data_IF_869098452724
#
_entry.id   IF_869098452724
#
_cell.length_a   1.000
_cell.length_b   1.000
_cell.length_c   1.000
_cell.angle_alpha   90.00
_cell.angle_beta   90.00
_cell.angle_gamma   90.00
#
_symmetry.space_group_name_H-M   'P 1'
#
loop_
_entity.id
_entity.type
_entity.pdbx_description
1 polymer ?
#
# COMPACT_ATOMS: atom_id res chain seq x y z
N UNK A 1 9.68 7.48 -31.64
CA UNK A 1 11.00 8.18 -32.28
C UNK A 1 11.11 7.68 -33.19
N UNK A 2 11.41 7.70 -34.71
CA UNK A 2 12.32 7.46 -35.59
C UNK A 2 13.80 7.04 -35.45
N UNK A 3 13.98 6.13 -35.45
CA UNK A 3 15.66 5.23 -35.08
C UNK A 3 16.16 6.04 -36.20
N UNK A 4 17.42 7.24 -35.90
CA UNK A 4 17.85 7.97 -36.76
C UNK A 4 19.45 6.98 -37.18
N UNK A 5 18.70 5.51 -36.94
CA UNK A 5 19.86 3.91 -37.45
C UNK A 5 19.39 3.99 -39.00
N UNK A 6 18.04 4.25 -39.20
CA UNK A 6 17.25 3.95 -40.31
C UNK A 6 17.32 4.66 -41.17
N UNK A 7 17.46 5.52 -40.78
CA UNK A 7 17.55 6.96 -42.19
C UNK A 7 18.99 6.40 -42.81
N UNK A 8 19.91 6.53 -41.64
CA UNK A 8 21.78 6.39 -42.23
C UNK A 8 21.47 4.75 -43.46
N UNK A 9 20.84 3.85 -43.12
CA UNK A 9 20.68 2.76 -43.29
C UNK A 9 19.86 2.79 -44.63
N UNK A 10 19.06 3.81 -45.11
CA UNK A 10 17.81 4.07 -46.08
C UNK A 10 19.07 4.81 -47.65
N UNK A 11 19.71 5.92 -46.64
CA UNK A 11 20.35 6.56 -47.61
C UNK A 11 21.88 5.75 -48.14
N UNK A 12 22.02 5.13 -47.54
CA UNK A 12 23.46 4.13 -48.58
C UNK A 12 22.70 2.92 -49.69
N UNK A 13 21.37 2.82 -49.78
CA UNK A 13 20.77 1.93 -50.17
C UNK A 13 20.02 2.50 -51.88
N UNK A 14 20.82 3.61 -52.03
CA UNK A 14 19.91 4.29 -53.43
C UNK A 14 21.66 4.34 -54.76
N UNK A 15 21.16 3.76 -55.65
CA UNK A 15 21.78 3.84 -56.55
C UNK A 15 22.75 4.74 -57.32
N UNK A 16 23.84 5.44 -56.62
CA UNK A 16 24.68 6.67 -57.41
C UNK A 16 24.04 6.52 -58.89
N UNK A 17 23.14 7.85 -59.48
CA UNK A 17 23.15 8.44 -60.54
C UNK A 17 24.45 9.04 -60.77
N UNK A 18 25.17 8.91 -62.10
CA UNK A 18 26.47 9.46 -62.30
C UNK A 18 25.71 11.08 -62.30
N UNK A 19 26.11 11.59 -61.50
CA UNK A 19 25.99 12.90 -61.66
C UNK A 19 27.26 13.87 -62.40
N UNK A 20 27.23 14.31 -63.75
CA UNK A 20 27.68 14.87 -64.44
C UNK A 20 28.60 15.95 -63.48
N UNK A 21 29.69 15.96 -63.16
CA UNK A 21 30.61 17.47 -62.74
C UNK A 21 30.44 18.35 -63.23
N UNK A 22 28.85 19.31 -62.37
CA UNK A 22 29.09 20.33 -62.45
C UNK A 22 30.24 21.14 -61.49
N UNK A 23 31.27 21.87 -62.61
CA UNK A 23 32.37 21.93 -62.30
C UNK A 23 31.59 23.98 -61.78
N UNK A 24 31.96 24.30 -60.46
CA UNK A 24 31.97 25.94 -60.26
C UNK A 24 32.81 26.43 -60.92
N UNK A 25 32.36 27.15 -61.64
CA UNK A 25 33.33 28.48 -62.16
C UNK A 25 33.71 29.62 -61.21
N UNK A 26 34.48 30.26 -61.44
CA UNK A 26 35.07 31.30 -60.84
C UNK A 26 34.27 32.86 -61.14
N UNK A 27 34.18 33.63 -60.10
CA UNK A 27 32.87 34.61 -59.83
C UNK A 27 33.44 35.21 -61.03
N UNK A 28 34.95 35.98 -60.64
CA UNK A 28 36.01 36.91 -61.42
C UNK A 28 36.58 36.28 -62.79
N UNK A 29 36.91 34.84 -63.05
CA UNK A 29 37.18 34.27 -64.05
C UNK A 29 36.32 33.24 -64.86
N UNK A 30 35.31 34.39 -65.58
CA UNK A 30 34.15 32.95 -65.66
C UNK A 30 34.57 31.85 -66.80
N UNK A 31 35.35 31.76 -67.25
CA UNK A 31 36.30 31.11 -67.96
C UNK A 31 37.37 29.68 -67.19
N UNK A 32 37.19 30.02 -66.30
CA UNK A 32 38.00 28.71 -64.99
C UNK A 32 37.49 28.29 -64.41
N UNK A 33 37.54 27.46 -63.76
CA UNK A 33 36.94 26.20 -62.79
C UNK A 33 37.84 26.30 -61.27
N UNK A 34 36.95 26.20 -60.76
CA UNK A 34 37.55 26.34 -59.00
C UNK A 34 38.03 24.78 -58.66
N UNK A 35 39.75 24.91 -58.79
CA UNK A 35 40.06 23.57 -58.32
C UNK A 35 41.10 23.90 -57.45
N UNK A 36 41.33 24.44 -56.62
CA UNK A 36 42.26 24.79 -55.98
C UNK A 36 41.83 25.34 -54.36
N UNK A 37 42.08 24.93 -53.63
CA UNK A 37 41.61 26.01 -52.08
C UNK A 37 42.71 26.83 -51.44
N UNK A 38 42.46 27.16 -51.08
CA UNK A 38 43.08 28.30 -50.19
C UNK A 38 43.27 28.31 -48.91
N UNK A 39 44.61 27.90 -48.04
CA UNK A 39 44.53 26.98 -46.99
C UNK A 39 44.29 28.44 -45.89
N UNK A 40 44.53 29.37 -46.21
CA UNK A 40 45.19 30.77 -45.69
C UNK A 40 43.80 31.60 -45.63
N UNK A 41 42.71 31.84 -46.38
CA UNK A 41 41.52 31.90 -46.48
C UNK A 41 40.14 31.12 -45.99
N UNK A 42 40.65 29.99 -46.32
CA UNK A 42 39.36 28.81 -45.86
C UNK A 42 38.50 28.63 -47.48
N UNK A 43 38.82 29.06 -48.32
CA UNK A 43 38.02 28.69 -49.38
C UNK A 43 38.42 28.27 -50.58
N UNK A 44 37.76 28.05 -51.26
CA UNK A 44 38.13 27.59 -52.59
C UNK A 44 37.92 28.30 -54.02
N UNK A 45 39.11 28.06 -54.77
CA UNK A 45 39.78 29.30 -55.87
C UNK A 45 40.01 28.54 -57.13
N UNK A 46 40.25 29.97 -57.77
CA UNK A 46 40.75 28.96 -59.38
C UNK A 46 42.12 29.36 -59.57
N UNK A 47 42.74 28.80 -60.45
CA UNK A 47 44.45 29.02 -60.80
C UNK A 47 44.72 30.74 -60.85
N UNK A 48 43.45 31.54 -61.49
CA UNK A 48 44.10 33.07 -62.27
C UNK A 48 44.31 33.86 -61.02
N UNK A 49 42.94 33.25 -60.13
CA UNK A 49 43.20 34.28 -58.70
C UNK A 49 44.38 33.71 -57.81
N UNK A 50 44.74 33.03 -57.71
CA UNK A 50 46.03 32.55 -57.24
C UNK A 50 47.43 32.96 -58.41
N UNK A 51 47.28 33.38 -59.68
CA UNK A 51 48.61 33.23 -60.23
C UNK A 51 48.85 34.88 -59.74
N UNK A 52 47.30 35.58 -60.29
CA UNK A 52 47.78 37.23 -60.65
C UNK A 52 46.61 37.89 -59.55
N UNK A 53 45.69 37.45 -58.87
CA UNK A 53 44.58 37.65 -58.44
C UNK A 53 44.91 37.57 -56.75
N UNK A 54 43.86 37.79 -55.93
CA UNK A 54 43.99 38.59 -54.77
C UNK A 54 44.54 37.56 -53.91
N UNK A 55 44.38 36.01 -54.14
CA UNK A 55 45.21 35.14 -53.87
C UNK A 55 46.71 34.44 -53.99
N UNK A 56 47.56 35.69 -54.31
CA UNK A 56 49.04 35.27 -55.00
C UNK A 56 49.28 35.08 -53.76
N UNK A 57 49.85 35.61 -52.84
CA UNK A 57 50.61 35.41 -51.45
C UNK A 57 50.03 34.06 -50.55
N UNK A 58 48.54 33.69 -50.98
CA UNK A 58 47.91 32.77 -50.16
C UNK A 58 48.63 31.44 -50.73
N UNK A 59 48.75 30.25 -49.31
CA UNK A 59 49.18 28.82 -49.43
C UNK A 59 48.12 28.42 -50.07
N UNK A 60 47.91 27.52 -50.89
CA UNK A 60 46.94 26.69 -52.01
C UNK A 60 46.93 25.45 -52.07
N UNK A 61 46.47 24.19 -51.82
CA UNK A 61 46.55 23.05 -52.16
C UNK A 61 45.49 22.56 -52.73
N UNK A 62 45.54 21.50 -53.78
CA UNK A 62 44.63 20.92 -54.74
C UNK A 62 43.37 20.62 -54.36
N UNK A 63 41.71 21.01 -54.59
CA UNK A 63 40.83 21.05 -54.03
C UNK A 63 40.14 19.54 -53.58
N UNK A 64 40.83 18.58 -54.29
CA UNK A 64 40.39 17.23 -54.12
C UNK A 64 41.07 16.36 -52.79
N UNK A 65 42.58 16.96 -53.08
CA UNK A 65 42.73 16.79 -51.57
C UNK A 65 42.79 17.23 -50.11
N UNK A 66 42.12 18.41 -49.80
CA UNK A 66 41.99 19.09 -49.11
C UNK A 66 40.07 18.55 -48.70
N UNK A 67 39.16 18.65 -50.01
CA UNK A 67 37.79 18.04 -49.45
C UNK A 67 37.91 16.16 -48.81
N UNK A 68 38.60 16.13 -49.54
CA UNK A 68 38.57 14.44 -49.00
C UNK A 68 39.55 13.98 -47.40
N UNK A 69 40.26 14.71 -47.26
CA UNK A 69 40.51 15.06 -45.95
C UNK A 69 39.46 15.85 -44.97
N UNK A 70 38.99 16.79 -45.26
CA UNK A 70 38.13 17.57 -44.80
C UNK A 70 36.61 16.28 -44.29
N UNK A 71 36.31 16.02 -45.44
CA UNK A 71 35.31 14.80 -45.64
C UNK A 71 35.74 13.45 -44.72
N UNK A 72 37.03 13.20 -44.10
CA UNK A 72 37.71 12.37 -43.15
C UNK A 72 37.39 12.80 -42.07
N UNK A 73 37.78 13.91 -42.17
CA UNK A 73 37.99 14.22 -40.49
C UNK A 73 36.43 14.45 -40.07
N UNK A 74 35.59 14.97 -40.87
CA UNK A 74 34.28 15.57 -40.25
C UNK A 74 33.20 13.81 -40.14
N UNK A 75 33.52 12.87 -41.06
CA UNK A 75 33.12 11.14 -40.85
C UNK A 75 33.58 11.09 -39.41
N UNK A 76 34.88 11.12 -39.24
CA UNK A 76 35.15 10.95 -38.05
C UNK A 76 34.81 11.80 -37.02
N UNK A 77 34.83 12.63 -36.86
CA UNK A 77 33.78 13.36 -35.90
C UNK A 77 32.63 13.22 -36.02
N UNK A 78 31.52 12.89 -36.90
CA UNK A 78 30.25 12.47 -36.68
C UNK A 78 30.85 10.50 -36.08
N UNK A 79 31.62 10.53 -36.13
CA UNK A 79 31.76 8.68 -35.68
C UNK A 79 31.37 8.69 -34.20
N UNK A 80 32.25 9.68 -34.02
CA UNK A 80 32.58 9.97 -31.99
C UNK A 80 31.34 10.38 -31.41
N UNK A 81 30.80 11.18 -32.40
CA UNK A 81 29.58 12.49 -31.97
C UNK A 81 28.44 10.69 -31.59
N UNK A 82 28.12 9.90 -32.08
CA UNK A 82 27.36 8.91 -32.55
C UNK A 82 27.81 7.71 -31.30
N UNK A 83 29.25 7.33 -31.06
CA UNK A 83 29.60 7.06 -29.88
C UNK A 83 29.00 7.11 -28.49
N UNK A 84 29.47 8.48 -28.79
CA UNK A 84 29.31 9.31 -27.36
C UNK A 84 27.60 9.51 -27.03
N UNK A 85 26.72 9.45 -27.98
CA UNK A 85 25.73 9.89 -27.97
C UNK A 85 24.77 7.93 -27.43
N UNK A 86 25.40 6.97 -27.80
CA UNK A 86 25.09 5.82 -27.47
C UNK A 86 25.25 5.45 -26.16
N UNK A 87 26.82 6.18 -25.56
CA UNK A 87 26.88 6.15 -24.23
C UNK A 87 26.10 7.25 -23.21
N UNK A 88 25.45 7.98 -23.65
CA UNK A 88 24.39 8.91 -23.02
C UNK A 88 23.15 8.21 -22.89
N UNK A 89 22.86 7.66 -24.15
CA UNK A 89 21.46 6.28 -23.81
C UNK A 89 21.66 5.92 -23.40
N UNK A 90 22.32 4.85 -22.82
CA UNK A 90 23.17 3.84 -21.93
C UNK A 90 22.62 4.06 -21.06
N UNK A 91 23.09 5.66 -20.30
CA UNK A 91 22.96 5.95 -18.99
C UNK A 91 21.82 6.60 -18.45
N UNK A 92 21.10 7.29 -19.54
CA UNK A 92 19.59 7.39 -19.37
C UNK A 92 18.76 5.78 -19.27
N UNK A 93 19.13 5.28 -20.00
CA UNK A 93 18.55 3.61 -19.77
C UNK A 93 18.45 3.27 -18.10
N UNK A 94 20.11 3.34 -17.53
CA UNK A 94 20.40 2.94 -16.47
C UNK A 94 19.97 3.77 -15.24
N UNK A 95 19.54 5.08 -15.42
CA UNK A 95 18.80 5.72 -14.13
C UNK A 95 17.28 5.97 -14.76
N UNK A 96 16.05 5.05 -15.88
CA UNK A 96 15.09 4.76 -16.10
C UNK A 96 14.85 3.43 -14.57
N UNK A 97 16.07 2.82 -14.82
CA UNK A 97 15.70 1.21 -14.20
C UNK A 97 16.25 1.53 -12.57
N UNK A 98 16.98 2.47 -12.32
CA UNK A 98 17.06 2.55 -10.97
C UNK A 98 16.43 3.54 -10.11
N UNK A 99 15.12 4.63 -11.26
CA UNK A 99 13.43 4.98 -11.11
C UNK A 99 13.16 4.15 -10.70
N UNK A 100 12.95 3.19 -11.89
CA UNK A 100 11.76 1.90 -11.20
C UNK A 100 12.03 1.54 -9.91
N UNK A 101 13.11 1.29 -9.90
CA UNK A 101 13.75 0.03 -8.71
C UNK A 101 13.17 0.70 -7.56
N UNK A 102 13.59 2.08 -7.41
CA UNK A 102 13.12 3.28 -6.45
C UNK A 102 11.66 2.99 -5.76
N UNK A 103 10.85 3.17 -7.01
CA UNK A 103 9.20 3.07 -6.45
C UNK A 103 9.26 1.53 -6.42
N UNK A 104 9.56 0.72 -6.81
CA UNK A 104 9.35 -0.48 -6.42
C UNK A 104 9.56 -0.90 -4.91
N UNK A 105 10.82 -0.24 -4.61
CA UNK A 105 11.28 -0.53 -2.71
C UNK A 105 10.04 0.10 -2.26
N UNK A 106 9.86 1.59 -2.51
CA UNK A 106 9.15 2.14 -2.29
C UNK A 106 7.64 1.92 -1.75
N UNK A 107 7.04 1.10 -2.77
CA UNK A 107 5.65 0.16 -2.67
C UNK A 107 5.81 -0.69 -1.49
N UNK A 108 7.08 -1.90 -2.02
CA UNK A 108 7.36 -3.10 -1.13
C UNK A 108 7.49 -2.15 0.55
N UNK A 109 8.23 -1.27 0.93
CA UNK A 109 7.87 -0.86 1.91
C UNK A 109 6.99 -0.13 2.48
N UNK A 110 6.51 0.08 2.05
CA UNK A 110 4.30 1.05 2.16
C UNK A 110 3.80 -0.46 2.76
N UNK A 111 4.13 -1.47 1.62
CA UNK A 111 3.08 -2.89 2.22
C UNK A 111 3.53 -3.31 3.06
N UNK A 112 4.95 -3.69 3.18
CA UNK A 112 5.53 -4.24 4.38
C UNK A 112 5.13 -2.97 5.99
N UNK A 113 5.04 -2.13 5.92
CA UNK A 113 4.39 -1.24 7.06
C UNK A 113 3.33 -1.25 7.68
N UNK A 114 2.22 -1.39 6.40
CA UNK A 114 1.06 -1.82 6.74
C UNK A 114 0.86 -3.20 7.04
N UNK A 115 0.94 -3.94 6.80
CA UNK A 115 1.01 -5.47 7.11
C UNK A 115 1.53 -5.83 8.69
N UNK A 116 2.72 -4.87 9.13
CA UNK A 116 2.85 -4.80 10.60
C UNK A 116 1.69 -3.96 11.53
N UNK A 117 1.02 -2.96 11.00
CA UNK A 117 -0.13 -2.35 11.50
C UNK A 117 -1.48 -2.89 11.48
N UNK A 118 -1.37 -3.83 10.67
CA UNK A 118 -3.13 -4.83 10.54
C UNK A 118 -2.49 -6.04 11.46
N UNK A 119 -1.33 -6.45 11.43
CA UNK A 119 -1.20 -7.63 12.80
C UNK A 119 -1.22 -6.32 14.23
N UNK A 120 -1.13 -5.50 14.17
CA UNK A 120 -1.52 -4.71 15.25
C UNK A 120 -2.99 -4.45 15.85
N UNK A 121 -3.70 -4.26 14.89
CA UNK A 121 -5.16 -4.10 14.75
C UNK A 121 -5.59 -5.58 15.03
N UNK A 122 -5.39 -6.36 14.63
CA UNK A 122 -5.36 -7.76 14.33
C UNK A 122 -5.61 -8.22 15.85
N UNK A 123 -4.63 -8.39 17.02
CA UNK A 123 -4.12 -8.74 18.44
C UNK A 123 -4.98 -7.66 19.11
N UNK A 124 -5.31 -6.22 18.61
CA UNK A 124 -6.33 -5.48 19.46
C UNK A 124 -7.85 -5.83 19.33
N UNK A 125 -8.25 -6.25 18.19
CA UNK A 125 -9.43 -7.07 18.10
C UNK A 125 -9.50 -7.92 18.61
N UNK A 126 -8.76 -9.11 18.46
CA UNK A 126 -8.96 -10.16 19.15
C UNK A 126 -8.98 -9.95 20.73
N UNK A 127 -8.15 -9.48 21.22
CA UNK A 127 -8.20 -8.77 22.78
C UNK A 127 -9.34 -8.18 23.53
N UNK A 128 -10.18 -7.36 22.58
CA UNK A 128 -11.38 -6.95 22.96
C UNK A 128 -12.21 -7.80 22.83
N UNK A 129 -12.21 -8.80 22.02
CA UNK A 129 -13.36 -9.98 21.48
C UNK A 129 -13.12 -10.93 23.13
N UNK A 130 -12.14 -11.46 22.98
CA UNK A 130 -11.72 -12.21 24.83
C UNK A 130 -12.29 -11.35 25.75
N UNK A 131 -12.49 -9.86 25.73
CA UNK A 131 -13.15 -9.11 26.87
C UNK A 131 -14.38 -9.04 27.07
N UNK A 132 -14.95 -8.80 25.94
CA UNK A 132 -16.50 -8.80 25.17
C UNK A 132 -17.15 -10.37 25.92
N UNK A 133 -16.57 -11.29 25.32
CA UNK A 133 -16.95 -12.67 25.77
C UNK A 133 -16.94 -12.85 27.55
N UNK A 134 -15.89 -12.25 27.95
CA UNK A 134 -15.46 -12.64 29.54
C UNK A 134 -17.10 -12.17 29.97
N UNK A 135 -17.55 -10.44 29.88
CA UNK A 135 -18.50 -9.54 29.85
C UNK A 135 -19.71 -10.74 29.91
N UNK A 136 -19.49 -11.12 28.53
CA UNK A 136 -21.38 -11.92 28.56
C UNK A 136 -21.29 -13.01 28.95
N UNK A 137 -20.18 -13.86 29.76
CA UNK A 137 -20.38 -14.51 30.01
C UNK A 137 -20.70 -14.66 31.80
N UNK A 138 -20.18 -13.73 32.16
CA UNK A 138 -20.53 -13.47 34.04
C UNK A 138 -21.90 -12.83 33.78
N UNK A 139 -22.74 -11.70 32.63
CA UNK A 139 -24.10 -11.96 32.94
C UNK A 139 -24.72 -12.95 32.40
N UNK A 140 -24.41 -13.56 31.35
CA UNK A 140 -25.17 -15.21 31.25
C UNK A 140 -25.56 -16.13 32.53
N UNK A 141 -24.30 -16.14 33.30
CA UNK A 141 -23.59 -16.56 34.69
C UNK A 141 -25.30 -16.11 35.52
N UNK A 142 -25.02 -14.78 35.77
CA UNK A 142 -25.97 -14.11 36.74
C UNK A 142 -27.27 -14.28 36.09
N UNK A 143 -27.69 -14.20 35.08
CA UNK A 143 -28.75 -14.22 34.75
C UNK A 143 -29.75 -15.17 34.95
N UNK A 144 -29.00 -16.60 34.64
CA UNK A 144 -29.20 -17.88 34.87
C UNK A 144 -29.60 -18.11 36.38
N UNK A 145 -28.84 -17.75 36.90
CA UNK A 145 -29.13 -17.94 38.37
C UNK A 145 -30.15 -17.02 38.99
N UNK A 146 -30.45 -16.11 38.76
CA UNK A 146 -31.54 -15.66 38.85
C UNK A 146 -32.88 -16.26 38.79
N UNK A 147 -32.67 -16.35 37.39
CA UNK A 147 -34.03 -17.51 36.87
C UNK A 147 -33.89 -18.36 37.55
N UNK A 148 -33.47 -19.28 37.83
CA UNK A 148 -33.00 -20.32 38.45
C UNK A 148 -33.84 -20.20 40.04
N UNK A 149 -33.72 -18.91 40.78
CA UNK A 149 -33.89 -18.50 41.63
C UNK A 149 -35.47 -17.88 41.61
N UNK A 150 -36.13 -17.60 40.76
CA UNK A 150 -37.56 -17.21 40.13
C UNK A 150 -37.86 -18.60 39.71
N UNK A 151 -37.27 -19.62 39.95
CA UNK A 151 -38.43 -21.13 39.31
C UNK A 151 -38.23 -21.29 40.49
N UNK A 152 -37.33 -21.29 41.58
CA UNK A 152 -37.42 -22.40 42.95
C UNK A 152 -38.86 -21.31 43.49
N UNK A 153 -38.53 -20.11 43.79
CA UNK A 153 -39.50 -19.29 44.27
C UNK A 153 -41.41 -19.34 43.88
N UNK A 154 -41.05 -19.65 42.49
CA UNK A 154 -42.54 -20.05 42.05
C UNK A 154 -42.71 -21.78 42.21
N UNK A 155 -42.58 -22.37 42.04
CA UNK A 155 -42.15 -23.99 42.67
C UNK A 155 -43.08 -23.54 43.94
N UNK A 156 -42.23 -23.06 44.71
CA UNK A 156 -42.38 -23.01 46.76
C UNK A 156 -43.32 -22.33 46.85
N UNK A 157 -44.10 -21.60 45.63
CA UNK A 157 -44.93 -20.37 45.95
C UNK A 157 -46.45 -21.32 45.04
N UNK A 158 -46.42 -21.90 44.17
CA UNK A 158 -47.23 -23.02 43.86
C UNK A 158 -47.38 -24.15 45.09
N UNK A 159 -46.76 -24.76 45.35
CA UNK A 159 -46.51 -26.00 46.63
C UNK A 159 -47.28 -25.14 47.95
N UNK A 160 -47.35 -23.46 47.96
CA UNK A 160 -47.67 -22.86 49.11
C UNK A 160 -49.25 -23.06 49.11
N UNK A 161 -48.94 -22.81 47.80
CA UNK A 161 -51.10 -22.42 47.29
C UNK A 161 -51.70 -23.57 47.39
N UNK A 162 -50.91 -24.66 47.31
CA UNK A 162 -52.35 -26.23 46.86
C UNK A 162 -52.10 -26.46 48.36
N UNK A 163 -50.91 -25.92 49.42
CA UNK A 163 -51.24 -26.65 51.09
C UNK A 163 -52.49 -25.55 51.79
N UNK A 164 -53.02 -24.19 51.14
CA UNK A 164 -53.34 -23.83 51.89
C UNK A 164 -54.90 -23.95 51.09
N UNK A 165 -54.88 -24.10 49.93
CA UNK A 165 -56.38 -24.73 49.23
C UNK A 165 -56.74 -26.25 50.10
N UNK A 166 -55.46 -26.92 50.42
CA UNK A 166 -56.25 -28.47 51.00
C UNK A 166 -56.77 -27.98 52.70
N UNK A 167 -55.80 -26.64 52.99
CA UNK A 167 -55.89 -26.45 54.53
C UNK A 167 -57.23 -25.83 54.39
N UNK A 168 -57.53 -25.02 53.42
CA UNK A 168 -59.14 -24.36 53.59
C UNK A 168 -60.30 -25.66 53.20
N UNK A 169 -59.67 -26.47 52.47
CA UNK A 169 -60.66 -27.76 51.95
C UNK A 169 -61.34 -28.52 53.45
N UNK A 170 -59.91 -28.80 54.30
CA UNK A 170 -59.87 -29.80 55.21
C UNK A 170 -60.66 -29.12 56.22
N UNK A 171 -61.14 -27.43 56.59
CA UNK A 171 -62.04 -26.78 57.39
C UNK A 171 -63.11 -26.59 57.20
N UNK A 172 -63.44 -27.35 55.98
CA UNK A 172 -64.81 -27.36 55.45
C UNK A 172 -64.98 -28.79 56.46
N UNK A 173 -64.49 -29.68 56.71
CA UNK A 173 -65.01 -31.46 56.93
C UNK A 173 -65.91 -31.31 58.41
N UNK A 174 -67.03 -32.10 57.80
CA UNK A 174 -68.35 -31.91 58.61
C UNK A 174 -67.66 -33.01 59.67
N UNK A 175 -67.28 -34.35 59.40
CA UNK A 175 -66.82 -35.27 60.43
C UNK A 175 -66.05 -34.90 61.47
N UNK A 176 -65.82 -34.57 62.88
CA UNK A 176 -65.12 -33.92 63.62
C UNK A 176 -64.07 -35.24 64.03
N UNK A 177 -64.03 -36.49 63.97
CA UNK A 177 -62.90 -37.42 63.68
C UNK A 177 -61.90 -37.66 62.84
N UNK A 178 -62.81 -37.86 61.43
CA UNK A 178 -61.76 -37.04 60.24
C UNK A 178 -61.18 -36.30 60.16
N UNK A 179 -61.23 -34.83 60.99
CA UNK A 179 -60.36 -33.25 61.16
C UNK A 179 -59.62 -33.50 61.64
N UNK A 180 -59.93 -34.39 62.96
CA UNK A 180 -58.81 -34.39 64.05
C UNK A 180 -57.50 -35.28 63.51
N UNK A 181 -57.74 -36.05 62.90
CA UNK A 181 -56.98 -37.05 61.88
C UNK A 181 -55.67 -36.77 61.48
N UNK A 182 -56.63 -35.62 60.09
CA UNK A 182 -55.70 -34.93 59.44
C UNK A 182 -55.16 -33.87 59.56
N UNK A 183 -55.73 -32.80 60.90
CA UNK A 183 -55.28 -31.93 60.92
C UNK A 183 -53.92 -31.38 61.55
N UNK A 184 -53.42 -32.66 62.13
CA UNK A 184 -52.34 -32.52 62.94
C UNK A 184 -51.16 -32.01 61.96
N UNK A 185 -51.36 -33.24 60.46
CA UNK A 185 -50.17 -33.61 59.80
C UNK A 185 -50.10 -32.06 58.96
N UNK A 186 -51.22 -31.56 58.22
CA UNK A 186 -51.32 -30.67 57.70
C UNK A 186 -50.86 -29.33 57.86
N UNK A 187 -50.81 -28.94 59.64
CA UNK A 187 -50.52 -27.97 60.61
C UNK A 187 -48.74 -27.85 60.22
N UNK A 188 -48.35 -29.46 60.50
CA UNK A 188 -47.12 -29.92 60.62
C UNK A 188 -46.35 -29.27 59.13
N UNK A 189 -46.50 -29.45 57.71
CA UNK A 189 -46.70 -29.33 56.46
C UNK A 189 -46.76 -27.92 55.91
N UNK A 190 -47.33 -26.91 57.08
CA UNK A 190 -47.93 -25.66 56.94
C UNK A 190 -46.54 -25.14 57.56
N UNK A 191 -46.21 -25.26 58.90
CA UNK A 191 -45.04 -24.96 59.27
C UNK A 191 -43.74 -25.15 59.02
N UNK A 192 -43.63 -26.49 58.25
CA UNK A 192 -42.52 -26.72 57.84
C UNK A 192 -42.10 -26.02 56.48
N UNK A 193 -42.62 -25.60 55.64
CA UNK A 193 -43.07 -24.69 54.28
C UNK A 193 -43.06 -23.66 54.66
N UNK A 194 -43.62 -22.93 55.78
CA UNK A 194 -43.26 -21.37 56.07
C UNK A 194 -41.68 -21.22 56.70
N UNK A 195 -40.82 -22.44 57.06
CA UNK A 195 -39.25 -21.86 57.17
C UNK A 195 -37.97 -21.98 56.29
N UNK A 196 -38.89 -22.17 55.03
CA UNK A 196 -38.03 -22.59 53.67
C UNK A 196 -37.42 -21.53 52.81
N UNK A 197 -38.76 -19.97 53.14
CA UNK A 197 -38.55 -18.86 52.47
C UNK A 197 -37.52 -18.20 52.27
N UNK A 198 -36.87 -17.87 52.73
CA UNK A 198 -36.08 -17.21 53.10
C UNK A 198 -34.32 -16.95 53.18
N UNK A 199 -33.64 -18.09 52.89
CA UNK A 199 -32.49 -18.45 52.57
C UNK A 199 -31.58 -18.36 51.10
N UNK A 200 -32.29 -17.96 50.29
CA UNK A 200 -31.84 -18.31 48.61
C UNK A 200 -31.79 -16.71 48.06
N UNK A 201 -32.11 -15.56 48.39
CA UNK A 201 -31.83 -14.51 47.99
C UNK A 201 -30.28 -13.98 47.65
N UNK A 202 -30.37 -13.59 46.15
CA UNK A 202 -28.58 -13.17 45.69
C UNK A 202 -28.49 -11.96 46.73
N UNK A 203 -27.33 -12.08 47.19
CA UNK A 203 -26.49 -10.59 47.45
C UNK A 203 -26.91 -9.58 47.16
N UNK A 204 -26.83 -8.18 48.11
CA UNK A 204 -27.19 -6.89 47.64
C UNK A 204 -25.94 -6.52 46.56
N UNK A 205 -25.91 -5.81 45.51
CA UNK A 205 -25.30 -5.81 44.44
C UNK A 205 -24.93 -7.07 43.32
N UNK A 206 -25.38 -7.57 43.22
CA UNK A 206 -25.00 -9.10 42.67
C UNK A 206 -25.42 -8.68 41.16
N UNK A 207 -25.78 -7.20 41.14
CA UNK A 207 -26.40 -7.02 39.72
C UNK A 207 -25.60 -6.05 38.94
N UNK A 208 -24.50 -5.64 39.80
CA UNK A 208 -23.30 -5.16 39.32
C UNK A 208 -22.21 -5.50 38.75
N UNK A 209 -21.85 -5.20 37.38
CA UNK A 209 -20.82 -5.44 36.74
C UNK A 209 -19.57 -4.34 36.09
N UNK A 210 -19.37 -3.29 37.28
CA UNK A 210 -18.58 -1.90 37.68
C UNK A 210 -17.36 -2.58 37.55
N UNK A 211 -17.09 -3.83 38.14
CA UNK A 211 -15.58 -4.51 38.08
C UNK A 211 -14.62 -4.47 36.81
N UNK A 212 -15.51 -4.77 35.52
CA UNK A 212 -15.41 -4.55 34.25
C UNK A 212 -14.61 -3.13 34.04
N UNK A 213 -13.38 -2.58 34.30
CA UNK A 213 -13.20 -1.49 33.81
C UNK A 213 -11.84 -1.54 33.10
N UNK A 214 -11.40 -0.88 32.72
CA UNK A 214 -10.78 -0.92 31.97
C UNK A 214 -9.51 0.17 30.96
N UNK A 215 -8.16 0.53 31.45
CA UNK A 215 -7.40 1.67 31.03
C UNK A 215 -6.83 1.19 29.70
N UNK A 216 -6.68 2.03 28.86
CA UNK A 216 -5.95 1.68 27.60
C UNK A 216 -5.21 3.20 27.01
N UNK A 217 -5.04 3.96 28.30
CA UNK A 217 -4.33 4.96 27.58
C UNK A 217 -2.56 5.03 27.04
N UNK A 218 -1.95 4.28 28.36
CA UNK A 218 -0.69 3.80 28.38
C UNK A 218 -0.41 2.81 26.74
N UNK A 219 -1.28 1.81 26.45
CA UNK A 219 -1.57 1.53 24.97
C UNK A 219 -0.98 2.28 23.88
N UNK A 220 -2.40 3.19 23.91
CA UNK A 220 -2.38 4.38 23.06
C UNK A 220 -1.34 5.45 23.39
N UNK A 221 -0.77 5.28 24.12
CA UNK A 221 0.50 6.66 24.07
C UNK A 221 1.81 5.51 23.50
N UNK A 222 1.71 4.34 23.90
CA UNK A 222 2.87 3.43 22.81
C UNK A 222 2.93 3.73 21.75
N UNK A 223 1.40 3.43 20.95
CA UNK A 223 1.11 3.73 19.80
C UNK A 223 1.36 4.71 19.04
N UNK A 224 1.30 5.80 19.44
CA UNK A 224 1.24 7.28 18.81
C UNK A 224 2.81 7.48 18.95
N UNK A 225 3.82 6.76 20.04
CA UNK A 225 5.03 7.00 19.60
C UNK A 225 5.68 6.18 18.83
N UNK A 226 4.95 5.21 17.99
CA UNK A 226 5.89 4.47 17.26
C UNK A 226 6.83 5.35 16.44
N UNK A 227 8.14 5.75 15.59
CA UNK A 227 8.54 5.87 14.56
C UNK A 227 9.36 4.82 13.71
N UNK A 228 9.79 5.27 12.70
CA UNK A 228 10.67 4.65 12.02
C UNK A 228 12.00 4.31 13.01
N UNK A 229 12.62 3.35 12.67
CA UNK A 229 14.05 3.58 13.45
C UNK A 229 14.85 3.60 12.50
N UNK A 230 15.73 4.77 12.68
CA UNK A 230 16.67 5.51 11.78
C UNK A 230 17.92 4.33 12.05
N UNK A 231 18.65 3.68 11.04
CA UNK A 231 19.60 2.59 11.22
C UNK A 231 21.15 3.44 11.47
N UNK A 232 21.09 2.80 12.66
CA UNK A 232 22.80 2.67 12.66
C UNK A 232 23.48 1.67 11.05
#
# INVERSE_FOLDING_TARGET
>A
VENIIDIYKQESARPLHAKAEQHLMCEEHEDERINIYCLRCEAPTCSLCKVFGAHKDCEVAPLPAVYQRQKSELSDGIAMLVAGNDRIQAIITQMEEICHTIEENGRRQKQQLGLRFDALCSILEERKKELLQSITQEQEDKVQRVRGLIRQYGDHLEASSKLVETAIQAMEEPQMALYLQHSKELLKKIMDMSKVSMSSRPEPGYESMDHFSINVDYVAEMLRTIEFQTGA
#
